data_IF_259123124187
#
_entry.id   IF_259123124187
#
_cell.length_a   1.000
_cell.length_b   1.000
_cell.length_c   1.000
_cell.angle_alpha   90.00
_cell.angle_beta   90.00
_cell.angle_gamma   90.00
#
_symmetry.space_group_name_H-M   'P 1'
#
loop_
_entity.id
_entity.type
_entity.pdbx_description
1 polymer ?
#
# COMPACT_ATOMS: atom_id res chain seq x y z
N UNK A 1 -1.41 -19.76 -68.68
CA UNK A 1 0.30 -19.73 -69.01
C UNK A 1 0.24 -18.04 -67.36
N UNK A 2 0.59 -18.50 -66.27
CA UNK A 2 0.60 -17.38 -65.18
C UNK A 2 2.32 -17.14 -65.15
N UNK A 3 3.02 -15.79 -65.63
CA UNK A 3 4.03 -15.06 -65.85
C UNK A 3 4.20 -15.04 -64.36
N UNK A 4 5.58 -15.85 -63.95
CA UNK A 4 6.01 -15.68 -62.51
C UNK A 4 7.02 -14.46 -62.45
N UNK A 5 6.74 -13.13 -62.09
CA UNK A 5 7.26 -11.60 -62.18
C UNK A 5 9.03 -12.99 -61.15
N UNK A 6 9.86 -12.40 -61.74
CA UNK A 6 10.98 -12.72 -61.23
C UNK A 6 11.34 -11.46 -60.50
N UNK A 7 11.17 -11.21 -59.24
CA UNK A 7 11.47 -9.86 -58.29
C UNK A 7 13.06 -10.08 -58.32
N UNK A 8 13.51 -8.86 -58.45
CA UNK A 8 15.04 -8.47 -58.85
C UNK A 8 15.29 -8.93 -57.18
N UNK A 9 16.93 -9.48 -57.00
CA UNK A 9 17.76 -9.65 -56.07
C UNK A 9 17.32 -8.52 -54.96
N UNK A 10 17.88 -7.07 -55.26
CA UNK A 10 17.36 -5.87 -54.17
C UNK A 10 16.33 -5.72 -53.58
N UNK A 11 15.22 -6.24 -54.63
CA UNK A 11 13.96 -6.01 -54.02
C UNK A 11 13.18 -7.06 -52.94
N UNK A 12 14.00 -8.06 -53.23
CA UNK A 12 13.82 -9.48 -52.17
C UNK A 12 14.44 -8.88 -51.06
N UNK A 13 15.35 -8.27 -51.05
CA UNK A 13 16.63 -7.98 -50.04
C UNK A 13 15.74 -6.63 -48.98
N UNK A 14 14.89 -5.42 -49.87
CA UNK A 14 14.64 -4.70 -49.62
C UNK A 14 13.00 -5.33 -48.70
N UNK A 15 12.53 -6.48 -49.55
CA UNK A 15 10.81 -6.70 -48.21
C UNK A 15 11.42 -7.43 -47.42
N UNK A 16 12.93 -8.34 -47.30
CA UNK A 16 12.63 -8.91 -46.15
C UNK A 16 13.20 -7.97 -45.15
N UNK A 17 14.32 -6.88 -45.31
CA UNK A 17 14.57 -6.30 -44.18
C UNK A 17 13.36 -5.26 -43.69
N UNK A 18 12.54 -5.20 -44.80
CA UNK A 18 11.09 -4.37 -44.21
C UNK A 18 10.40 -5.16 -43.07
N UNK A 19 9.85 -6.62 -43.05
CA UNK A 19 9.76 -7.44 -42.74
C UNK A 19 10.44 -7.87 -41.21
N UNK A 20 11.88 -7.83 -41.40
CA UNK A 20 12.44 -8.06 -40.16
C UNK A 20 12.24 -7.01 -38.95
N UNK A 21 12.29 -6.07 -39.58
CA UNK A 21 11.90 -4.69 -38.93
C UNK A 21 11.23 -4.11 -38.37
N UNK A 22 9.92 -4.57 -38.93
CA UNK A 22 8.55 -4.75 -38.54
C UNK A 22 8.69 -5.96 -37.44
N UNK A 23 8.96 -7.21 -37.33
CA UNK A 23 8.93 -8.13 -36.42
C UNK A 23 9.11 -7.58 -35.17
N UNK A 24 10.49 -6.77 -35.41
CA UNK A 24 11.74 -6.31 -34.72
C UNK A 24 11.01 -5.49 -33.60
N UNK A 25 10.04 -4.34 -34.11
CA UNK A 25 9.41 -3.52 -33.65
C UNK A 25 8.61 -3.91 -32.99
N UNK A 26 7.63 -5.33 -33.62
CA UNK A 26 6.63 -5.96 -32.38
C UNK A 26 7.12 -6.65 -31.10
N UNK A 27 7.77 -7.07 -31.28
CA UNK A 27 8.79 -7.90 -30.50
C UNK A 27 9.39 -7.16 -29.32
N UNK A 28 10.41 -5.39 -29.83
CA UNK A 28 10.58 -5.06 -28.92
C UNK A 28 9.06 -3.83 -27.99
N UNK A 29 7.77 -4.03 -28.81
CA UNK A 29 6.95 -3.59 -27.86
C UNK A 29 6.14 -4.51 -27.05
N UNK A 30 5.51 -5.90 -26.98
CA UNK A 30 5.71 -6.91 -26.42
C UNK A 30 6.51 -6.47 -25.21
N UNK A 31 7.88 -6.91 -25.43
CA UNK A 31 9.08 -7.03 -24.66
C UNK A 31 8.59 -5.96 -23.43
N UNK A 32 8.64 -4.38 -24.42
CA UNK A 32 8.14 -3.41 -23.49
C UNK A 32 7.14 -3.36 -22.48
N UNK A 33 5.85 -4.02 -23.24
CA UNK A 33 4.67 -3.78 -21.89
C UNK A 33 4.99 -4.94 -21.45
N UNK A 34 5.81 -6.00 -20.84
CA UNK A 34 6.47 -6.99 -20.21
C UNK A 34 7.06 -6.87 -19.57
N UNK A 35 7.98 -5.81 -19.13
CA UNK A 35 8.85 -5.30 -18.70
C UNK A 35 8.18 -4.22 -17.99
N UNK A 36 7.34 -3.13 -18.37
CA UNK A 36 6.42 -2.38 -17.89
C UNK A 36 5.76 -3.15 -16.82
N UNK A 37 5.10 -4.18 -17.08
CA UNK A 37 3.92 -4.40 -16.23
C UNK A 37 5.18 -5.18 -15.28
N UNK A 38 6.20 -5.99 -15.49
CA UNK A 38 7.06 -6.96 -14.15
C UNK A 38 7.76 -5.70 -13.07
N UNK A 39 7.89 -4.22 -13.68
CA UNK A 39 7.92 -3.23 -12.75
C UNK A 39 7.24 -2.63 -11.94
N UNK A 40 5.98 -2.53 -12.65
CA UNK A 40 4.56 -2.02 -11.79
C UNK A 40 4.39 -2.71 -11.06
N UNK A 41 4.41 -4.31 -10.82
CA UNK A 41 4.56 -4.94 -9.35
C UNK A 41 5.44 -5.21 -8.79
N UNK A 42 6.92 -4.97 -8.86
CA UNK A 42 7.96 -4.91 -8.26
C UNK A 42 7.64 -4.09 -6.84
N UNK A 43 7.64 -4.15 -5.98
CA UNK A 43 8.30 -3.33 -4.37
C UNK A 43 9.50 -3.36 -4.15
N UNK A 44 10.43 -2.26 -4.17
CA UNK A 44 11.41 -1.80 -3.86
C UNK A 44 11.73 -1.91 -2.42
N UNK A 45 13.09 -2.93 -2.58
CA UNK A 45 13.50 -3.64 -1.42
C UNK A 45 13.74 -2.78 -0.35
N UNK A 46 13.69 -1.56 0.02
CA UNK A 46 14.46 -0.73 1.24
C UNK A 46 12.56 -0.84 2.21
N UNK A 47 11.40 -1.11 1.58
CA UNK A 47 9.87 -0.65 1.85
C UNK A 47 9.56 -1.98 1.67
N UNK A 48 9.80 -2.74 1.12
CA UNK A 48 9.38 -4.35 1.12
C UNK A 48 9.07 -5.21 2.48
N UNK A 49 9.82 -5.08 3.22
CA UNK A 49 9.90 -5.92 4.33
C UNK A 49 9.56 -4.67 6.11
N UNK A 50 8.92 -5.24 6.93
CA UNK A 50 8.45 -4.25 7.99
C UNK A 50 9.60 -3.88 8.48
N UNK A 51 9.74 -2.11 8.64
CA UNK A 51 10.35 -1.48 9.04
C UNK A 51 11.29 -1.71 10.41
N UNK A 52 12.16 -2.42 10.99
CA UNK A 52 13.08 -2.71 12.21
C UNK A 52 13.02 -1.23 13.38
N UNK A 53 12.12 -0.52 13.66
CA UNK A 53 11.96 0.15 14.48
C UNK A 53 12.54 0.15 15.85
N UNK A 54 13.05 0.57 16.99
CA UNK A 54 13.07 0.28 18.48
C UNK A 54 11.41 -0.34 19.11
N UNK A 55 10.59 -0.07 18.64
CA UNK A 55 9.04 -0.69 19.54
C UNK A 55 9.42 -2.30 19.05
N UNK A 56 9.50 -2.67 17.28
CA UNK A 56 9.34 -4.13 16.92
C UNK A 56 10.49 -4.67 17.60
N UNK A 57 11.85 -4.14 17.89
CA UNK A 57 12.67 -4.24 18.15
C UNK A 57 12.90 -4.99 19.59
N UNK A 58 12.04 -4.19 20.63
CA UNK A 58 12.18 -4.68 21.66
C UNK A 58 11.28 -5.65 21.98
N UNK A 59 9.99 -5.64 21.06
CA UNK A 59 8.78 -6.80 21.33
C UNK A 59 9.58 -7.86 20.46
N UNK A 60 10.46 -7.84 19.49
CA UNK A 60 10.62 -9.04 19.40
C UNK A 60 11.88 -10.17 20.37
N UNK A 61 12.47 -8.89 20.81
CA UNK A 61 13.28 -9.05 21.91
C UNK A 61 13.08 -10.25 22.86
N UNK A 62 11.45 -9.35 23.07
CA UNK A 62 10.91 -9.53 24.72
C UNK A 62 10.69 -10.96 24.52
N UNK A 63 9.73 -11.42 23.05
CA UNK A 63 9.21 -12.67 22.46
C UNK A 63 10.26 -13.59 22.17
N UNK A 64 11.40 -13.40 21.93
CA UNK A 64 12.78 -14.53 21.36
C UNK A 64 13.24 -14.58 23.44
N UNK A 65 13.03 -13.87 24.66
CA UNK A 65 13.22 -14.28 25.24
C UNK A 65 12.47 -15.38 26.17
N UNK A 66 11.06 -15.22 25.96
CA UNK A 66 10.08 -16.37 26.45
C UNK A 66 9.91 -17.02 25.55
N UNK A 67 10.76 -17.58 24.01
CA UNK A 67 10.57 -18.45 23.56
C UNK A 67 9.73 -18.53 22.62
N UNK A 68 8.68 -17.36 22.14
CA UNK A 68 7.59 -17.08 21.31
C UNK A 68 8.19 -16.51 20.35
N UNK A 69 7.78 -16.58 19.14
CA UNK A 69 7.06 -15.91 17.77
C UNK A 69 6.65 -14.74 18.07
N UNK A 70 6.67 -13.32 17.38
CA UNK A 70 6.04 -12.26 17.33
C UNK A 70 4.83 -12.04 15.98
N UNK A 71 3.83 -12.25 16.19
CA UNK A 71 2.47 -12.64 15.90
C UNK A 71 2.29 -11.35 14.66
N UNK A 72 2.25 -11.60 13.23
CA UNK A 72 1.87 -10.93 12.41
C UNK A 72 0.38 -11.09 11.59
N UNK A 73 -0.25 -10.56 12.17
CA UNK A 73 -1.49 -10.33 10.99
C UNK A 73 -1.35 -9.93 9.96
N UNK A 74 -2.70 -9.75 9.00
CA UNK A 74 -3.15 -9.00 8.13
C UNK A 74 -4.49 -9.51 7.46
N UNK A 75 -5.48 -9.08 6.88
CA UNK A 75 -6.85 -9.37 6.59
C UNK A 75 -6.82 -8.85 4.57
N UNK A 76 -6.74 -10.09 4.13
CA UNK A 76 -6.48 -10.12 2.47
C UNK A 76 -7.52 -9.23 1.37
N UNK A 77 -8.75 -9.42 1.76
CA UNK A 77 -9.69 -8.50 1.24
C UNK A 77 -10.64 -7.47 1.30
N UNK A 78 -9.67 -6.90 1.90
CA UNK A 78 -10.20 -4.86 1.66
C UNK A 78 -9.15 -3.76 1.33
N UNK A 79 -8.31 -4.27 0.68
CA UNK A 79 -6.93 -3.00 0.42
C UNK A 79 -7.15 -2.68 -1.17
N UNK A 80 -8.30 -2.98 -1.04
CA UNK A 80 -8.93 -2.99 -2.78
C UNK A 80 -9.29 -1.21 -2.67
N UNK A 81 -8.57 -0.63 -3.51
CA UNK A 81 -8.37 0.45 -4.26
C UNK A 81 -9.58 1.80 -3.40
N UNK A 82 -9.18 2.71 -2.65
CA UNK A 82 -9.25 3.79 -2.35
C UNK A 82 -10.17 4.53 -3.50
N UNK A 83 -11.93 4.56 -3.34
CA UNK A 83 -12.04 5.32 -3.84
C UNK A 83 -12.24 6.75 -3.34
N UNK A 84 -11.24 7.47 -3.91
CA UNK A 84 -11.53 8.80 -3.38
C UNK A 84 -12.22 9.84 -4.47
N UNK A 85 -12.77 11.12 -3.93
CA UNK A 85 -13.45 11.59 -4.76
C UNK A 85 -14.02 11.15 -6.06
N UNK A 86 -12.48 11.02 -7.02
CA UNK A 86 -12.59 10.83 -8.46
C UNK A 86 -12.66 9.15 -8.85
N UNK A 87 -13.64 8.97 -9.12
CA UNK A 87 -13.87 7.74 -9.31
C UNK A 87 -12.84 7.48 -11.00
N UNK A 88 -11.90 8.48 -11.38
CA UNK A 88 -11.19 7.85 -12.61
C UNK A 88 -9.70 7.63 -12.21
N UNK A 89 -9.28 8.17 -10.78
CA UNK A 89 -7.79 8.45 -10.95
C UNK A 89 -7.52 7.89 -9.44
N UNK A 90 -6.84 6.65 -9.37
CA UNK A 90 -6.27 5.86 -7.66
C UNK A 90 -4.89 6.87 -7.86
N UNK A 91 -4.87 7.40 -6.83
CA UNK A 91 -3.72 8.65 -6.81
C UNK A 91 -2.62 7.60 -5.90
N UNK A 92 -3.25 6.81 -5.13
CA UNK A 92 -2.87 6.13 -3.95
C UNK A 92 -3.18 4.85 -3.67
N UNK A 93 -2.44 3.48 -3.21
CA UNK A 93 -3.11 2.48 -3.03
C UNK A 93 -2.54 1.43 -2.06
N UNK A 94 -2.78 1.48 -0.86
CA UNK A 94 -2.38 0.82 -0.10
C UNK A 94 -2.09 -1.16 -0.38
N UNK A 95 -0.81 -1.55 -0.73
CA UNK A 95 -0.12 -2.47 -1.10
C UNK A 95 -0.29 -3.66 0.22
N UNK A 96 -0.34 -3.28 0.99
CA UNK A 96 0.02 -4.42 2.63
C UNK A 96 -0.24 -3.47 3.96
N UNK A 97 -0.69 -4.15 4.63
CA UNK A 97 -1.14 -3.74 5.63
C UNK A 97 -0.95 -4.83 7.08
N UNK A 98 -0.04 -4.79 8.06
CA UNK A 98 0.54 -5.97 8.86
C UNK A 98 0.22 -5.08 10.24
N UNK A 99 -0.42 -6.12 11.18
CA UNK A 99 -0.87 -5.79 12.59
C UNK A 99 0.64 -6.52 12.84
N UNK A 100 1.13 -6.08 13.95
CA UNK A 100 2.12 -6.56 14.58
C UNK A 100 1.84 -6.70 16.06
N UNK A 101 1.42 -7.78 16.68
CA UNK A 101 0.75 -7.76 18.48
C UNK A 101 1.78 -7.28 19.20
N UNK A 102 2.30 -7.70 19.41
CA UNK A 102 2.98 -7.95 20.60
C UNK A 102 4.30 -6.18 20.57
N UNK A 103 3.69 -5.47 19.41
CA UNK A 103 4.81 -4.20 18.95
C UNK A 103 3.86 -3.20 19.52
N UNK A 104 2.21 -3.75 19.21
CA UNK A 104 1.12 -2.67 19.21
C UNK A 104 1.33 -1.43 18.06
N UNK A 105 1.67 -1.94 17.14
CA UNK A 105 2.09 -1.55 15.81
C UNK A 105 1.15 -1.75 14.75
N UNK A 106 1.02 -1.11 13.83
CA UNK A 106 0.57 -0.96 12.34
C UNK A 106 1.39 -0.71 11.42
N UNK A 107 2.05 -1.43 10.30
CA UNK A 107 2.79 -1.34 9.35
C UNK A 107 2.01 -1.24 8.13
N UNK A 108 1.99 0.01 6.97
CA UNK A 108 1.43 -0.07 6.21
C UNK A 108 2.43 0.72 5.05
N UNK A 109 2.09 -0.02 3.90
CA UNK A 109 3.13 0.34 2.33
C UNK A 109 1.86 0.64 1.48
N UNK A 110 1.77 2.14 1.01
CA UNK A 110 1.50 2.54 0.51
C UNK A 110 2.11 2.86 -0.87
N UNK A 111 1.72 2.82 -2.48
CA UNK A 111 2.43 3.24 -3.52
C UNK A 111 1.14 4.55 -3.67
N UNK A 112 1.88 5.12 -4.44
CA UNK A 112 1.60 6.36 -5.16
C UNK A 112 1.78 6.49 -6.42
N UNK A 113 1.06 7.13 -7.22
CA UNK A 113 1.09 7.28 -8.66
C UNK A 113 1.69 8.37 -9.12
N UNK A 114 2.81 8.99 -9.49
CA UNK A 114 3.50 10.06 -9.92
C UNK A 114 3.01 10.21 -11.38
N UNK A 115 2.55 9.14 -12.11
CA UNK A 115 2.29 9.93 -13.62
C UNK A 115 1.05 11.01 -13.93
N UNK A 116 -0.03 10.72 -12.46
CA UNK A 116 -1.37 11.71 -12.03
C UNK A 116 -0.79 12.77 -11.52
N UNK A 117 0.10 13.24 -11.16
CA UNK A 117 0.46 14.53 -10.44
C UNK A 117 -0.10 15.81 -11.18
N UNK A 118 -0.42 15.34 -12.68
CA UNK A 118 -0.82 16.72 -13.44
C UNK A 118 -1.80 16.86 -13.26
N UNK A 119 -2.65 16.04 -13.29
CA UNK A 119 -4.51 15.61 -12.69
C UNK A 119 -4.57 15.84 -11.28
N UNK A 120 -3.55 15.94 -10.06
CA UNK A 120 -3.67 16.65 -8.95
C UNK A 120 -3.10 18.13 -8.93
N UNK A 121 -2.72 18.56 -9.85
CA UNK A 121 -2.43 19.93 -10.12
C UNK A 121 -3.78 20.72 -10.33
N UNK A 122 -4.29 19.41 -11.01
CA UNK A 122 -5.62 20.12 -11.82
C UNK A 122 -6.67 20.38 -11.05
N UNK A 123 -6.95 19.04 -10.21
CA UNK A 123 -7.91 18.90 -9.34
C UNK A 123 -8.03 19.64 -8.10
N UNK A 124 -6.86 20.03 -8.05
CA UNK A 124 -6.34 20.85 -6.60
C UNK A 124 -6.21 22.60 -6.83
N UNK A 125 -5.94 23.12 -7.91
CA UNK A 125 -6.22 24.08 -8.27
C UNK A 125 -4.43 24.57 -8.06
N UNK A 126 -3.43 23.82 -7.74
CA UNK A 126 -2.50 24.12 -7.34
C UNK A 126 -1.35 25.26 -8.33
N UNK A 127 -0.80 26.17 -7.60
CA UNK A 127 0.28 27.06 -8.28
C UNK A 127 1.70 26.79 -8.49
N UNK A 128 1.90 25.35 -7.68
CA UNK A 128 3.06 24.70 -7.81
C UNK A 128 2.79 23.12 -7.99
N UNK A 129 3.60 22.71 -9.25
CA UNK A 129 3.50 21.15 -9.49
C UNK A 129 4.34 21.04 -8.05
N UNK A 130 4.26 20.05 -7.19
CA UNK A 130 4.48 18.72 -6.66
C UNK A 130 5.75 17.83 -6.76
N UNK A 131 6.56 17.91 -6.70
CA UNK A 131 7.74 16.80 -7.02
C UNK A 131 7.43 15.26 -7.00
N UNK A 132 6.54 14.91 -5.88
CA UNK A 132 5.95 13.65 -5.42
C UNK A 132 4.35 13.84 -5.42
N UNK A 133 3.90 12.85 -5.56
CA UNK A 133 2.18 12.80 -5.17
C UNK A 133 1.64 12.58 -3.60
N UNK A 134 3.09 11.97 -3.17
CA UNK A 134 2.63 11.76 -1.77
C UNK A 134 3.06 12.73 -0.27
N UNK A 135 3.61 13.89 -0.95
CA UNK A 135 3.96 15.22 -0.50
C UNK A 135 2.37 16.00 -0.84
N UNK A 136 1.47 15.56 -1.47
CA UNK A 136 0.06 16.73 -1.26
C UNK A 136 -0.73 15.68 -0.05
N UNK A 137 -0.38 14.48 0.35
CA UNK A 137 -1.48 13.89 1.70
C UNK A 137 -0.86 13.76 2.77
N UNK A 138 -1.74 14.15 3.70
CA UNK A 138 -1.28 13.48 5.02
C UNK A 138 -2.57 11.97 5.25
N UNK A 139 -1.90 10.84 6.29
CA UNK A 139 -2.43 9.68 6.12
C UNK A 139 -2.50 9.32 7.70
N UNK A 140 -3.80 9.24 8.41
CA UNK A 140 -4.34 8.70 9.53
C UNK A 140 -4.75 7.42 9.57
N UNK A 141 -4.72 6.56 11.02
CA UNK A 141 -5.58 5.64 11.30
C UNK A 141 -6.70 5.87 11.70
N UNK A 142 -7.94 5.52 12.00
CA UNK A 142 -9.14 5.90 12.53
C UNK A 142 -9.89 4.71 12.99
N UNK A 143 -9.43 4.33 13.78
CA UNK A 143 -10.15 3.01 14.75
C UNK A 143 -11.18 2.91 15.75
N UNK A 144 -12.12 1.87 15.15
CA UNK A 144 -13.74 2.01 15.85
C UNK A 144 -13.65 1.03 16.84
N UNK A 145 -13.42 1.54 18.62
CA UNK A 145 -13.45 0.37 19.07
C UNK A 145 -14.71 0.20 19.72
N UNK A 146 -15.32 -0.74 20.49
CA UNK A 146 -16.09 -1.30 20.75
C UNK A 146 -16.34 -0.69 22.76
N UNK A 147 -17.29 -0.06 23.05
CA UNK A 147 -17.19 0.12 24.69
C UNK A 147 -18.29 -0.31 25.37
N UNK A 148 -18.64 -1.81 24.53
CA UNK A 148 -20.04 -2.78 25.29
C UNK A 148 -19.26 -4.10 24.77
N UNK A 149 -17.91 -4.84 25.27
CA UNK A 149 -17.81 -5.93 24.80
C UNK A 149 -18.70 -7.10 25.19
N UNK A 150 -19.31 -6.70 25.74
CA UNK A 150 -20.24 -7.96 26.79
C UNK A 150 -21.38 -8.47 26.00
N UNK A 151 -21.68 -7.51 25.08
CA UNK A 151 -22.64 -7.90 23.75
C UNK A 151 -22.66 -8.15 22.55
N UNK A 152 -21.20 -8.58 22.40
CA UNK A 152 -20.46 -8.48 21.24
C UNK A 152 -21.10 -9.84 19.91
N UNK A 153 -22.39 -10.18 20.59
CA UNK A 153 -22.67 -11.86 19.65
C UNK A 153 -24.03 -10.82 18.69
N UNK A 154 -23.80 -10.25 18.42
CA UNK A 154 -25.15 -9.57 16.87
C UNK A 154 -25.40 -8.21 16.77
N UNK A 155 -24.78 -7.40 17.37
CA UNK A 155 -24.72 -6.23 17.66
C UNK A 155 -23.89 -4.85 17.43
N UNK A 156 -23.35 -5.75 17.81
CA UNK A 156 -21.66 -4.81 17.64
C UNK A 156 -21.63 -3.69 16.71
N UNK A 157 -21.61 -2.42 16.71
CA UNK A 157 -21.51 -1.38 15.95
C UNK A 157 -23.09 -0.31 15.51
N UNK A 158 -23.95 -1.95 15.88
CA UNK A 158 -25.79 -0.89 15.96
C UNK A 158 -25.87 0.61 16.52
N UNK A 159 -25.19 0.32 17.71
CA UNK A 159 -25.78 1.60 18.52
C UNK A 159 -24.36 2.35 18.39
N UNK A 160 -24.43 4.22 17.61
CA UNK A 160 -23.05 4.76 17.84
C UNK A 160 -23.17 5.00 18.96
N UNK A 161 -23.99 5.04 20.51
CA UNK A 161 -23.29 5.61 21.50
C UNK A 161 -22.38 4.11 21.78
N UNK A 162 -22.22 3.69 21.50
CA UNK A 162 -21.43 2.29 21.88
C UNK A 162 -19.99 1.98 21.38
N UNK A 163 -19.74 2.46 20.52
CA UNK A 163 -18.55 3.12 19.44
C UNK A 163 -17.76 4.00 19.71
N UNK A 164 -16.67 3.68 20.41
CA UNK A 164 -15.54 5.07 20.49
C UNK A 164 -15.18 5.24 18.98
N UNK A 165 -14.24 6.72 18.52
CA UNK A 165 -13.50 6.58 17.69
C UNK A 165 -12.38 7.21 17.99
N UNK A 166 -10.86 6.32 17.44
CA UNK A 166 -9.50 7.20 18.31
C UNK A 166 -8.97 7.55 16.86
N UNK A 167 -8.46 8.56 16.75
CA UNK A 167 -7.38 9.19 15.29
C UNK A 167 -5.75 8.62 15.70
N UNK A 168 -5.06 7.82 15.12
CA UNK A 168 -3.28 7.78 15.21
C UNK A 168 -2.63 8.16 14.27
N UNK A 169 -1.57 9.11 14.37
CA UNK A 169 -0.94 9.44 13.41
C UNK A 169 0.42 8.60 13.12
N UNK A 170 1.19 8.81 12.15
CA UNK A 170 1.82 8.02 11.68
C UNK A 170 3.56 8.06 12.39
N UNK A 171 4.19 7.17 13.10
CA UNK A 171 5.19 7.65 14.03
C UNK A 171 6.38 7.57 13.02
N UNK A 172 6.15 6.90 12.05
CA UNK A 172 7.59 7.03 10.89
C UNK A 172 6.82 6.68 9.70
N UNK A 173 7.44 7.08 8.70
CA UNK A 173 7.56 7.39 7.09
C UNK A 173 8.99 6.82 6.50
N UNK A 174 8.80 5.88 5.91
CA UNK A 174 10.23 5.61 5.15
C UNK A 174 9.85 5.69 3.35
N UNK A 175 10.39 6.15 2.81
CA UNK A 175 9.77 6.71 1.03
C UNK A 175 11.05 5.72 0.62
N UNK A 176 10.91 5.30 -0.59
CA UNK A 176 11.30 4.68 -1.60
C UNK A 176 10.27 5.01 -3.08
N UNK A 177 10.97 4.72 -3.66
CA UNK A 177 10.69 5.08 -5.51
C UNK A 177 11.13 4.10 -6.63
N UNK A 178 10.49 4.04 -7.18
CA UNK A 178 11.06 3.24 -8.79
C UNK A 178 10.57 3.76 -9.78
N UNK A 179 10.31 3.42 -11.18
CA UNK A 179 11.04 3.71 -11.98
C UNK A 179 9.13 4.56 -12.56
N UNK A 180 8.21 3.79 -12.27
CA UNK A 180 6.87 4.71 -12.04
C UNK A 180 5.79 5.22 -11.06
N UNK A 181 6.33 4.35 -9.94
CA UNK A 181 5.91 4.50 -8.45
C UNK A 181 6.77 4.81 -7.42
N UNK A 182 6.06 5.70 -6.57
CA UNK A 182 6.44 6.04 -5.55
C UNK A 182 6.22 5.13 -3.86
N UNK A 183 6.93 4.85 -3.33
CA UNK A 183 6.24 3.92 -2.35
C UNK A 183 6.82 4.47 -0.83
N UNK A 184 5.63 4.34 -0.12
CA UNK A 184 5.97 4.74 1.59
C UNK A 184 5.81 4.00 2.51
N UNK A 185 6.61 2.98 3.62
CA UNK A 185 5.87 2.71 4.33
C UNK A 185 6.19 3.39 5.86
N UNK A 186 4.42 3.46 6.28
CA UNK A 186 4.61 4.44 7.51
C UNK A 186 3.77 3.15 8.57
N UNK A 187 4.40 3.74 9.97
CA UNK A 187 4.41 2.94 11.09
C UNK A 187 3.07 3.63 12.03
N UNK A 188 2.41 3.35 12.60
CA UNK A 188 1.61 3.52 13.62
C UNK A 188 1.90 2.80 14.93
N UNK A 189 2.17 3.54 15.46
CA UNK A 189 2.32 2.64 17.23
C UNK A 189 1.09 2.87 18.66
N UNK A 190 1.06 2.25 18.83
CA UNK A 190 0.10 2.20 20.27
C UNK A 190 -1.15 1.52 20.15
N UNK A 191 -1.39 1.07 19.02
CA UNK A 191 -2.71 0.43 18.33
C UNK A 191 -2.63 -0.96 18.73
N UNK A 192 -3.36 -1.34 19.93
CA UNK A 192 -3.35 -3.03 20.65
C UNK A 192 -4.45 -3.41 20.57
N UNK A 193 -4.14 -4.62 19.73
CA UNK A 193 -5.47 -5.40 19.07
C UNK A 193 -5.48 -6.51 20.51
N UNK A 194 -5.09 -6.15 21.30
CA UNK A 194 -5.28 -7.49 22.29
C UNK A 194 -6.26 -7.19 23.30
N UNK A 195 -6.80 -5.68 23.36
CA UNK A 195 -7.63 -5.46 24.25
C UNK A 195 -8.88 -5.91 24.41
N UNK A 196 -9.24 -6.66 25.40
CA UNK A 196 -10.66 -7.51 25.45
C UNK A 196 -11.69 -6.22 26.41
N UNK A 197 -11.31 -5.39 26.40
CA UNK A 197 -12.52 -4.74 27.62
C UNK A 197 -13.07 -3.51 26.44
N UNK A 198 -11.92 -3.08 25.20
CA UNK A 198 -12.34 -2.32 24.34
C UNK A 198 -11.63 -3.11 23.38
N UNK A 199 -12.76 -3.92 22.02
CA UNK A 199 -12.09 -4.60 21.01
C UNK A 199 -12.32 -3.31 20.19
N UNK A 200 -11.33 -3.70 19.40
CA UNK A 200 -11.31 -2.90 17.95
C UNK A 200 -12.44 -3.54 17.20
N UNK A 201 -13.19 -2.72 16.62
CA UNK A 201 -13.94 -3.36 15.67
C UNK A 201 -13.18 -2.87 14.13
N UNK A 202 -13.10 -2.01 13.91
CA UNK A 202 -12.51 -1.55 12.55
C UNK A 202 -11.23 -0.42 12.79
N UNK A 203 -10.40 -0.90 11.70
CA UNK A 203 -9.20 0.04 11.57
C UNK A 203 -9.33 0.69 10.23
N UNK A 204 -9.66 1.92 9.95
CA UNK A 204 -9.33 2.62 8.70
C UNK A 204 -8.32 3.45 8.47
N UNK A 205 -7.87 3.43 7.00
CA UNK A 205 -6.88 4.48 6.64
C UNK A 205 -7.79 5.84 6.35
N UNK A 206 -7.91 7.01 6.90
CA UNK A 206 -8.43 8.21 6.43
C UNK A 206 -6.89 9.22 5.77
N UNK A 207 -7.18 9.44 4.40
CA UNK A 207 -6.10 10.50 3.66
C UNK A 207 -6.88 11.51 3.54
N UNK A 208 -6.36 12.80 3.91
CA UNK A 208 -6.62 14.16 3.98
C UNK A 208 -5.84 14.66 2.89
N UNK A 209 -5.83 15.88 2.49
CA UNK A 209 -5.31 16.86 1.39
C UNK A 209 -4.44 17.68 2.61
N UNK A 210 -3.11 17.83 2.49
CA UNK A 210 -2.31 18.62 3.09
C UNK A 210 -2.61 20.20 3.04
N UNK A 211 -3.31 20.59 2.02
CA UNK A 211 -3.41 22.30 1.97
C UNK A 211 -4.72 23.06 2.35
N UNK A 212 -5.70 21.80 3.03
CA UNK A 212 -7.15 22.00 3.58
C UNK A 212 -6.89 20.74 4.55
N UNK A 213 -6.24 20.86 5.56
CA UNK A 213 -6.11 19.95 6.75
C UNK A 213 -6.72 20.20 7.77
N UNK A 214 -8.27 19.75 7.81
CA UNK A 214 -9.19 19.79 8.57
C UNK A 214 -9.65 18.09 8.91
N UNK A 215 -9.18 17.29 10.00
CA UNK A 215 -9.56 16.13 10.12
C UNK A 215 -11.08 15.74 10.94
N UNK A 216 -11.89 16.79 11.34
CA UNK A 216 -13.32 16.99 11.51
C UNK A 216 -14.00 16.76 10.37
N UNK A 217 -13.64 17.35 9.44
CA UNK A 217 -14.10 16.83 7.41
C UNK A 217 -13.85 15.98 7.10
N UNK A 218 -14.77 15.67 5.82
CA UNK A 218 -14.84 14.36 5.38
C UNK A 218 -13.56 13.61 4.44
N UNK A 219 -12.76 13.37 5.20
CA UNK A 219 -11.39 12.53 4.13
C UNK A 219 -11.69 12.62 2.77
N UNK A 220 -10.55 12.58 2.09
CA UNK A 220 -10.11 12.56 0.90
C UNK A 220 -10.36 11.38 0.09
N UNK A 221 -9.82 10.29 1.03
CA UNK A 221 -10.31 8.96 0.75
C UNK A 221 -10.33 7.98 2.04
N UNK A 222 -10.88 7.03 2.11
CA UNK A 222 -10.87 5.98 3.25
C UNK A 222 -10.78 4.56 2.73
N UNK A 223 -9.78 3.57 3.41
CA UNK A 223 -9.70 2.41 3.05
C UNK A 223 -9.98 1.62 4.34
N UNK A 224 -10.71 0.39 4.61
CA UNK A 224 -11.14 -0.18 5.67
C UNK A 224 -9.64 -1.44 5.72
N UNK A 225 -8.69 -1.12 6.31
CA UNK A 225 -7.90 -2.67 6.39
C UNK A 225 -8.11 -3.51 7.33
N UNK A 226 -9.01 -3.76 8.57
CA UNK A 226 -9.41 -4.13 8.87
C UNK A 226 -10.95 -4.28 9.89
N UNK A 227 -11.51 -5.28 10.27
CA UNK A 227 -13.01 -5.25 9.99
C UNK A 227 -12.83 -6.49 10.97
N UNK A 228 -13.56 -6.86 11.96
CA UNK A 228 -13.33 -7.57 13.58
C UNK A 228 -14.52 -8.70 13.14
N UNK A 229 -15.65 -8.70 11.68
CA UNK A 229 -15.81 -9.69 11.01
C UNK A 229 -15.16 -10.43 10.17
N UNK A 230 -13.92 -10.11 9.70
CA UNK A 230 -13.17 -10.92 8.54
C UNK A 230 -12.06 -11.57 8.82
N UNK A 231 -12.20 -12.52 8.69
CA UNK A 231 -11.07 -13.40 8.78
C UNK A 231 -9.44 -13.27 8.78
N UNK A 232 -8.87 -12.97 10.10
CA UNK A 232 -7.29 -12.90 10.01
C UNK A 232 -6.67 -13.71 9.26
N UNK A 233 -5.38 -13.61 8.39
CA UNK A 233 -4.34 -14.21 7.85
C UNK A 233 -3.28 -14.40 8.67
N UNK A 234 -2.70 -15.02 9.80
CA UNK A 234 -1.34 -15.00 9.94
C UNK A 234 -0.25 -15.29 9.57
N UNK A 235 0.74 -14.76 9.46
CA UNK A 235 2.13 -14.81 9.35
C UNK A 235 2.84 -14.74 10.29
N UNK A 236 4.31 -15.14 10.05
CA UNK A 236 5.61 -15.15 10.28
C UNK A 236 6.86 -14.14 10.11
N UNK A 237 7.20 -13.24 10.47
CA UNK A 237 8.37 -12.34 10.16
C UNK A 237 9.44 -13.14 8.94
N UNK A 238 9.42 -12.38 7.73
CA UNK A 238 10.61 -12.74 6.53
C UNK A 238 11.82 -13.23 7.20
N UNK A 239 12.35 -13.89 6.82
CA UNK A 239 13.94 -14.13 7.39
C UNK A 239 14.98 -12.97 7.20
N UNK A 240 14.63 -11.97 5.93
CA UNK A 240 15.05 -10.74 6.19
C UNK A 240 14.77 -9.21 7.56
N UNK A 241 13.34 -9.74 8.02
CA UNK A 241 12.77 -8.88 8.41
C UNK A 241 13.69 -9.32 10.16
N UNK A 242 13.75 -10.46 10.43
CA UNK A 242 14.19 -11.26 11.39
C UNK A 242 15.60 -10.82 11.78
N UNK A 243 16.52 -10.74 10.69
CA UNK A 243 17.82 -10.38 10.45
C UNK A 243 18.37 -9.08 10.94
N UNK A 244 16.90 -8.23 10.39
CA UNK A 244 17.09 -6.53 10.88
C UNK A 244 16.69 -6.22 12.09
N UNK A 245 16.27 -7.36 12.64
CA UNK A 245 15.77 -6.79 13.99
C UNK A 245 16.60 -7.89 14.99
N UNK A 246 17.48 -8.43 14.50
CA UNK A 246 18.64 -9.37 15.37
C UNK A 246 19.88 -7.95 15.29
N UNK A 247 19.92 -7.58 14.44
CA UNK A 247 20.78 -6.45 14.25
C UNK A 247 20.79 -5.57 15.64
N UNK A 248 21.28 -6.02 17.00
CA UNK A 248 21.46 -4.52 18.03
C UNK A 248 22.44 -3.49 17.84
N UNK A 249 21.71 -2.30 17.86
CA UNK A 249 22.32 -0.54 17.91
C UNK A 249 23.52 -0.65 18.39
#
# INVERSE_FOLDING_TARGET
>A
MSETIHESLPVKIARLTVKALGMLLVFGTILFFIWRAFISTVVPAEVKYLSANAPLKEAYAAALAEGKEVTVFYQESQYDTTTVRDKNYSYFTAKDARFIQEANQVQILFRYNNATIRHLVEDYELTVTPDRAEDLYDVTLYVAYDLTPDNLSDNAGNDPASVKFVRYHATSSEPAQSLIYNYRRMTFDGLDMTVTDNPVLAVYVDVYYLGDLDYEAEPYGTICIYDYLAENTYGTLDKKEIAALSELP
#
